data_IF_749958846722
#
_entry.id   IF_749958846722
#
_cell.length_a   1.000
_cell.length_b   1.000
_cell.length_c   1.000
_cell.angle_alpha   90.00
_cell.angle_beta   90.00
_cell.angle_gamma   90.00
#
_symmetry.space_group_name_H-M   'P 1'
#
loop_
_entity.id
_entity.type
_entity.pdbx_description
1 polymer ?
#
# COMPACT_ATOMS: atom_id res chain seq x y z
N UNK A 1 -1.61 21.29 13.66
CA UNK A 1 -2.76 20.56 14.10
C UNK A 1 -3.98 20.81 12.32
N UNK A 2 -4.14 22.06 12.16
CA UNK A 2 -5.71 21.53 11.09
C UNK A 2 -4.70 21.72 10.23
N UNK A 3 -3.46 21.39 9.45
CA UNK A 3 -3.23 21.57 8.36
C UNK A 3 -3.11 19.82 7.62
N UNK A 4 -3.25 18.68 9.15
CA UNK A 4 -2.26 17.58 8.77
C UNK A 4 -3.32 16.76 7.72
N UNK A 5 -4.71 17.17 8.16
CA UNK A 5 -5.63 16.16 7.37
C UNK A 5 -5.52 16.73 5.67
N UNK A 6 -5.85 17.88 5.50
CA UNK A 6 -5.03 18.80 3.89
C UNK A 6 -3.94 18.42 3.33
N UNK A 7 -3.19 18.08 3.82
CA UNK A 7 -1.70 18.09 3.53
C UNK A 7 -1.64 16.27 2.87
N UNK A 8 -2.52 15.54 4.34
CA UNK A 8 -2.72 13.98 3.82
C UNK A 8 -3.58 13.79 2.77
N UNK A 9 -4.39 14.81 2.18
CA UNK A 9 -5.71 14.33 1.01
C UNK A 9 -4.91 14.82 -0.15
N UNK A 10 -3.86 15.56 0.03
CA UNK A 10 -3.26 16.51 -1.04
C UNK A 10 -2.26 15.13 -1.39
N UNK A 11 -1.36 14.67 -0.60
CA UNK A 11 -0.87 13.33 -0.74
C UNK A 11 -1.70 11.98 -1.07
N UNK A 12 -3.13 11.75 -0.74
CA UNK A 12 -3.98 10.53 -1.62
C UNK A 12 -3.97 10.88 -2.76
N UNK A 13 -4.27 12.07 -3.16
CA UNK A 13 -4.79 12.92 -4.15
C UNK A 13 -3.52 12.39 -5.28
N UNK A 14 -2.34 12.69 -5.21
CA UNK A 14 -1.44 12.64 -6.05
C UNK A 14 -1.03 11.58 -6.46
N UNK A 15 -1.29 10.24 -5.06
CA UNK A 15 -1.11 8.65 -5.56
C UNK A 15 -2.31 8.22 -5.96
N UNK A 16 -3.41 8.48 -6.37
CA UNK A 16 -4.72 8.33 -6.84
C UNK A 16 -4.60 8.60 -8.20
N UNK A 17 -3.53 10.17 -8.70
CA UNK A 17 -3.34 10.41 -10.14
C UNK A 17 -2.16 9.97 -10.87
N UNK A 18 -0.89 9.29 -9.87
CA UNK A 18 0.47 9.18 -10.39
C UNK A 18 -0.20 7.28 -11.28
N UNK A 19 0.71 7.39 -12.59
CA UNK A 19 0.95 6.57 -13.63
C UNK A 19 1.60 5.33 -14.12
N UNK A 20 2.59 5.84 -13.40
CA UNK A 20 3.74 4.87 -13.01
C UNK A 20 4.81 5.03 -11.26
N UNK A 21 5.54 3.79 -11.79
CA UNK A 21 5.92 3.04 -10.30
C UNK A 21 7.13 4.36 -9.95
N UNK A 22 7.87 5.09 -10.85
CA UNK A 22 8.77 6.41 -10.37
C UNK A 22 8.19 7.73 -9.47
N UNK A 23 7.17 8.03 -10.27
CA UNK A 23 6.79 9.04 -9.78
C UNK A 23 5.85 8.67 -7.97
N UNK A 24 5.03 7.05 -8.27
CA UNK A 24 4.81 7.05 -6.87
C UNK A 24 5.93 6.69 -5.58
N UNK A 25 6.96 6.32 -6.05
CA UNK A 25 8.13 6.61 -5.25
C UNK A 25 8.81 7.76 -4.75
N UNK A 26 8.38 8.84 -5.81
CA UNK A 26 8.54 10.11 -5.41
C UNK A 26 7.63 10.87 -4.31
N UNK A 27 6.48 10.58 -4.66
CA UNK A 27 4.92 10.62 -3.93
C UNK A 27 5.60 10.54 -2.23
N UNK A 28 5.74 9.16 -2.45
CA UNK A 28 6.62 8.81 -0.70
C UNK A 28 7.54 9.42 -0.06
N UNK A 29 8.53 9.32 -0.98
CA UNK A 29 9.47 9.90 -0.40
C UNK A 29 9.34 11.68 -0.04
N UNK A 30 8.58 12.33 -0.92
CA UNK A 30 7.60 13.64 -0.26
C UNK A 30 6.93 13.56 1.03
N UNK A 31 6.55 12.65 1.36
CA UNK A 31 5.18 12.47 2.45
C UNK A 31 5.60 12.48 3.57
N UNK A 32 7.07 12.87 4.28
CA UNK A 32 7.41 12.78 5.44
C UNK A 32 6.84 11.92 6.44
N UNK A 33 6.31 11.08 6.33
CA UNK A 33 5.91 10.22 7.30
C UNK A 33 4.69 10.30 7.62
N UNK A 34 3.88 10.63 6.50
CA UNK A 34 1.96 10.30 6.58
C UNK A 34 1.83 8.28 5.87
N UNK A 35 3.34 7.87 5.23
CA UNK A 35 3.10 6.94 5.23
C UNK A 35 3.41 5.44 6.66
N UNK A 36 3.23 6.69 7.65
CA UNK A 36 2.94 5.85 9.19
C UNK A 36 1.74 5.79 9.40
N UNK A 37 0.75 6.64 8.53
CA UNK A 37 -0.93 6.23 8.62
C UNK A 37 -1.43 4.92 8.18
N UNK A 38 -1.92 3.67 8.94
CA UNK A 38 -2.09 2.81 7.91
C UNK A 38 -3.19 2.84 7.13
N UNK A 39 -4.24 3.51 6.88
CA UNK A 39 -4.94 3.49 5.61
C UNK A 39 -3.99 4.65 4.51
N UNK A 40 -3.03 5.15 5.12
CA UNK A 40 -2.73 5.52 3.55
C UNK A 40 -1.53 5.33 2.92
N UNK A 41 -0.68 4.25 3.64
CA UNK A 41 -0.07 2.75 3.83
C UNK A 41 -0.25 2.33 2.40
N UNK A 42 -1.56 1.52 2.84
CA UNK A 42 -1.81 0.49 2.70
C UNK A 42 -2.59 1.36 1.06
N UNK A 43 -3.20 2.46 1.09
CA UNK A 43 -3.83 3.42 -0.64
C UNK A 43 -2.47 3.21 -1.58
N UNK A 44 -1.23 3.57 -0.46
CA UNK A 44 0.20 3.92 -1.51
C UNK A 44 0.52 2.48 -2.11
N UNK A 45 0.50 1.17 -1.12
CA UNK A 45 0.90 0.06 -1.56
C UNK A 45 -0.08 -0.66 -2.30
N UNK A 46 -1.50 -0.33 -2.57
CA UNK A 46 -2.49 -1.13 -3.83
C UNK A 46 -2.16 -0.39 -4.99
N UNK A 47 -1.88 0.67 -4.85
CA UNK A 47 -1.31 1.55 -5.90
C UNK A 47 -0.42 0.89 -6.79
N UNK A 48 0.60 0.40 -5.90
CA UNK A 48 1.88 -0.17 -6.30
C UNK A 48 1.41 -1.13 -7.18
N UNK A 49 0.88 -2.07 -6.24
CA UNK A 49 0.29 -3.17 -7.02
C UNK A 49 0.21 -3.31 -8.32
N UNK A 50 -0.87 -1.75 -8.72
CA UNK A 50 -1.50 -2.08 -9.41
C UNK A 50 -0.55 -1.30 -11.15
N UNK A 51 0.28 -0.66 -10.72
CA UNK A 51 1.62 -0.68 -11.31
C UNK A 51 2.76 -1.27 -11.77
N UNK A 52 2.90 -1.95 -10.67
CA UNK A 52 4.05 -2.86 -10.65
C UNK A 52 4.04 -4.40 -9.53
N UNK A 53 3.05 -5.31 -10.04
CA UNK A 53 2.97 -6.48 -9.31
C UNK A 53 3.78 -7.52 -9.04
N UNK A 54 4.87 -6.78 -8.10
CA UNK A 54 6.37 -8.08 -7.72
C UNK A 54 6.05 -8.74 -6.87
N UNK A 55 6.89 -9.66 -6.58
CA UNK A 55 6.64 -10.26 -5.13
C UNK A 55 6.75 -9.27 -3.96
N UNK A 56 7.54 -8.53 -4.15
CA UNK A 56 8.21 -7.94 -3.04
C UNK A 56 6.84 -6.84 -2.55
N UNK A 57 6.35 -6.46 -3.42
CA UNK A 57 5.08 -5.57 -3.36
C UNK A 57 3.93 -6.08 -2.87
N UNK A 58 3.86 -7.63 -3.81
CA UNK A 58 2.80 -8.32 -2.34
C UNK A 58 2.64 -8.87 -1.10
N UNK A 59 3.86 -9.24 -0.73
CA UNK A 59 4.79 -9.33 0.54
C UNK A 59 4.44 -8.28 1.01
N UNK A 60 5.03 -6.77 0.88
CA UNK A 60 4.59 -5.65 1.55
C UNK A 60 3.57 -5.41 2.02
N UNK A 61 2.51 -5.75 0.64
CA UNK A 61 0.69 -6.23 1.06
C UNK A 61 0.28 -6.58 1.99
N UNK A 62 0.51 -8.11 2.23
CA UNK A 62 0.61 -8.95 2.98
C UNK A 62 0.88 -8.52 4.45
N UNK A 63 2.24 -7.87 4.46
CA UNK A 63 2.48 -7.50 5.85
C UNK A 63 1.84 -6.40 6.43
N UNK A 64 1.00 -5.43 5.34
CA UNK A 64 0.58 -4.55 5.71
C UNK A 64 -0.96 -5.18 6.55
N UNK A 65 -1.40 -5.88 5.85
CA UNK A 65 -2.79 -6.65 6.43
C UNK A 65 -2.61 -7.35 7.42
N UNK A 66 -1.51 -7.98 7.79
CA UNK A 66 -1.38 -8.67 9.03
C UNK A 66 -1.02 -8.17 10.40
N UNK A 67 -0.51 -6.46 10.31
CA UNK A 67 -0.30 -5.40 11.33
C UNK A 67 -1.31 -4.92 11.30
N UNK A 68 -2.15 -4.61 10.56
CA UNK A 68 -2.97 -3.57 11.02
C UNK A 68 -4.26 -3.78 10.28
N UNK A 69 -4.69 -5.34 9.58
CA UNK A 69 -5.87 -5.27 8.98
C UNK A 69 -6.06 -4.87 7.68
N UNK A 70 -7.40 -5.01 6.71
CA UNK A 70 -7.69 -3.77 6.03
C UNK A 70 -8.53 -2.70 6.80
N UNK A 71 -7.22 -1.67 6.36
CA UNK A 71 -7.91 -0.37 6.74
C UNK A 71 -8.40 0.67 5.68
N UNK A 72 -9.92 1.28 6.32
CA UNK A 72 -10.37 2.34 5.32
C UNK A 72 -9.99 3.57 5.81
N UNK A 73 -10.34 4.71 4.95
CA UNK A 73 -9.97 6.27 5.16
C UNK A 73 -10.78 6.24 7.13
N UNK A 74 -11.47 6.09 7.51
CA UNK A 74 -12.13 6.17 8.93
C UNK A 74 -10.44 5.76 9.47
N UNK A 75 -9.89 4.78 9.52
CA UNK A 75 -8.92 3.70 10.25
C UNK A 75 -9.82 2.66 11.15
N UNK A 76 -10.94 2.33 10.73
CA UNK A 76 -11.61 1.05 10.69
C UNK A 76 -11.25 0.17 10.01
N UNK A 77 -10.48 -1.34 10.69
CA UNK A 77 -9.69 -2.37 10.65
C UNK A 77 -10.86 -3.75 10.64
N UNK A 78 -10.87 -4.41 8.72
CA UNK A 78 -11.38 -5.87 8.89
C UNK A 78 -10.28 -6.32 9.52
N UNK A 79 -10.00 -7.49 9.85
CA UNK A 79 -8.93 -8.26 10.53
C UNK A 79 -9.62 -9.70 10.16
N UNK A 80 -10.45 -10.02 9.45
CA UNK A 80 -10.83 -11.00 8.71
C UNK A 80 -9.85 -11.32 7.16
N UNK A 81 -8.71 -11.28 7.60
CA UNK A 81 -7.75 -10.94 6.59
C UNK A 81 -6.57 -12.55 6.26
N UNK A 82 -6.93 -13.36 6.72
CA UNK A 82 -6.24 -14.50 6.56
C UNK A 82 -5.95 -15.05 5.13
N UNK A 83 -7.54 -15.23 4.48
CA UNK A 83 -7.27 -16.09 2.93
C UNK A 83 -6.24 -14.72 2.02
N UNK A 84 -7.05 -13.71 2.50
CA UNK A 84 -6.38 -12.61 1.27
C UNK A 84 -4.79 -12.58 2.15
N UNK A 85 -4.26 -12.76 2.98
CA UNK A 85 -2.68 -12.74 3.62
C UNK A 85 -1.77 -14.09 2.44
N UNK A 86 -2.56 -15.20 2.22
CA UNK A 86 -2.21 -16.48 2.16
C UNK A 86 -2.26 -16.52 0.71
N UNK A 87 -3.16 -15.62 0.12
CA UNK A 87 -3.42 -15.49 -1.57
C UNK A 87 -2.40 -14.23 -2.07
N UNK A 88 -1.81 -13.68 -0.98
CA UNK A 88 -0.87 -12.46 -1.54
C UNK A 88 0.73 -13.56 -1.36
N UNK A 89 0.57 -14.08 -0.57
CA UNK A 89 2.25 -15.10 -0.27
C UNK A 89 1.89 -15.81 -1.54
N UNK A 90 1.08 -16.77 -2.00
CA UNK A 90 1.57 -17.65 -2.55
C UNK A 90 1.23 -17.17 -4.14
N UNK A 91 0.94 -15.69 -4.33
CA UNK A 91 0.90 -15.52 -5.65
C UNK A 91 2.62 -14.64 -5.70
N UNK A 92 3.20 -14.47 -4.83
CA UNK A 92 4.38 -13.54 -4.35
C UNK A 92 5.44 -14.79 -4.71
N UNK A 93 4.97 -16.10 -4.27
CA UNK A 93 5.85 -17.49 -4.23
C UNK A 93 6.26 -17.72 -5.93
N UNK A 94 4.73 -17.59 -6.69
CA UNK A 94 4.80 -18.04 -7.96
C UNK A 94 5.52 -17.31 -9.16
N UNK A 95 5.41 -15.86 -8.76
CA UNK A 95 6.11 -14.63 -9.50
C UNK A 95 7.70 -14.99 -8.85
N UNK A 96 8.09 -15.36 -8.16
CA UNK A 96 9.39 -15.75 -8.04
C UNK A 96 10.16 -16.95 -8.84
N UNK A 97 9.70 -17.74 -8.90
CA UNK A 97 9.85 -19.65 -9.00
C UNK A 97 9.53 -19.27 -10.91
N UNK A 98 9.29 -18.19 -11.54
CA UNK A 98 8.70 -18.17 -12.91
C UNK A 98 10.05 -16.91 -13.15
N UNK A 99 11.15 -16.54 -12.39
CA UNK A 99 12.07 -15.24 -12.84
C UNK A 99 13.04 -16.07 -12.45
N UNK A 100 13.23 -17.38 -11.67
CA UNK A 100 14.40 -18.36 -11.42
C UNK A 100 14.55 -19.03 -12.55
#
# INVERSE_FOLDING_TARGET
FKQYPALMQQFSDMVDQCDDAATLRQIIELDSGYHLLAWYRQKTIEKWLSLERTPNVLRLYAMQLNLFGDVDAFGEADTDIDDRVLALEAEADALEKHNT
#
